data_IF_797866131198
#
_entry.id   IF_797866131198
#
_cell.length_a   1.000
_cell.length_b   1.000
_cell.length_c   1.000
_cell.angle_alpha   90.00
_cell.angle_beta   90.00
_cell.angle_gamma   90.00
#
_symmetry.space_group_name_H-M   'P 1'
#
loop_
_entity.id
_entity.type
_entity.pdbx_description
1 polymer ?
#
# COMPACT_ATOMS: atom_id res chain seq x y z
N UNK A 1 5.07 9.90 16.63
CA UNK A 1 6.13 9.79 16.60
C UNK A 1 6.32 7.83 16.96
N UNK A 2 6.32 7.21 16.63
CA UNK A 2 6.65 5.95 17.18
C UNK A 2 7.65 5.93 17.65
N UNK A 3 7.62 5.20 19.02
CA UNK A 3 8.73 5.25 19.83
C UNK A 3 9.58 4.03 19.81
N UNK A 4 9.03 2.95 19.14
CA UNK A 4 9.90 2.03 18.43
C UNK A 4 8.93 0.81 17.58
N UNK A 5 9.90 0.64 16.29
CA UNK A 5 9.36 0.05 14.79
C UNK A 5 9.11 -1.62 14.92
N UNK A 6 8.50 -2.24 16.23
CA UNK A 6 8.02 -3.53 15.98
C UNK A 6 6.42 -3.43 15.39
N UNK A 7 6.14 -5.02 15.23
CA UNK A 7 4.76 -4.87 14.25
C UNK A 7 4.22 -5.01 15.32
N UNK A 8 4.26 -5.36 16.76
CA UNK A 8 3.27 -4.93 17.96
C UNK A 8 3.34 -3.80 18.17
N UNK A 9 4.27 -3.09 18.30
CA UNK A 9 3.60 -1.03 18.57
C UNK A 9 2.98 -0.71 17.87
N UNK A 10 3.67 -0.91 16.69
CA UNK A 10 2.66 -0.14 14.91
C UNK A 10 1.20 -1.07 15.23
N UNK A 11 0.77 -2.31 15.32
CA UNK A 11 -0.49 -2.59 15.73
C UNK A 11 -1.59 -2.20 17.08
N UNK A 12 -0.50 -2.08 18.00
CA UNK A 12 -1.24 -1.43 18.62
C UNK A 12 -1.68 0.14 18.73
N UNK A 13 -0.86 0.97 18.49
CA UNK A 13 -1.06 2.28 18.24
C UNK A 13 -2.31 2.55 16.85
N UNK A 14 -2.23 1.28 15.91
CA UNK A 14 -2.96 1.57 14.92
C UNK A 14 -4.52 1.46 15.87
N UNK A 15 -4.51 0.60 16.09
CA UNK A 15 -5.46 -0.03 17.08
C UNK A 15 -6.53 1.33 17.87
N UNK A 16 -5.57 1.86 18.41
CA UNK A 16 -5.72 2.72 19.77
C UNK A 16 -6.24 4.02 18.74
N UNK A 17 -5.72 4.26 17.44
CA UNK A 17 -5.91 5.41 16.64
C UNK A 17 -7.64 5.35 16.01
N UNK A 18 -7.89 3.56 15.73
CA UNK A 18 -9.25 3.40 14.91
C UNK A 18 -10.17 3.53 16.49
N UNK A 19 -9.84 3.21 17.33
CA UNK A 19 -11.17 3.41 18.85
C UNK A 19 -11.64 4.84 18.68
N UNK A 20 -10.23 5.77 18.90
CA UNK A 20 -10.21 7.43 18.88
C UNK A 20 -10.96 8.24 17.87
N UNK A 21 -10.83 7.14 16.69
CA UNK A 21 -11.60 7.80 15.62
C UNK A 21 -13.24 7.39 15.43
N UNK A 22 -13.29 6.30 16.50
CA UNK A 22 -14.73 5.94 16.62
C UNK A 22 -15.25 4.83 15.43
N UNK A 23 -14.13 4.39 14.41
CA UNK A 23 -14.00 3.94 13.38
C UNK A 23 -14.05 1.72 13.36
N UNK A 24 -13.38 1.63 14.90
CA UNK A 24 -12.86 0.45 14.76
C UNK A 24 -14.01 -0.44 14.38
N UNK A 25 -15.01 -0.89 14.81
CA UNK A 25 -16.56 -1.09 14.13
C UNK A 25 -15.92 -1.68 12.73
N UNK A 26 -16.02 -0.62 12.41
CA UNK A 26 -15.89 -0.32 10.61
C UNK A 26 -15.13 -0.67 9.66
N UNK A 27 -14.16 -0.85 9.99
CA UNK A 27 -12.75 -1.35 9.64
C UNK A 27 -12.81 -2.93 9.02
N UNK A 28 -12.91 -3.18 7.60
CA UNK A 28 -12.87 -4.48 6.98
C UNK A 28 -11.84 -4.91 5.84
N UNK A 29 -11.01 -4.27 5.84
CA UNK A 29 -9.55 -4.12 5.12
C UNK A 29 -8.24 -3.96 5.60
N UNK A 30 -7.44 -4.23 5.38
CA UNK A 30 -6.05 -3.61 5.62
C UNK A 30 -5.55 -3.51 4.32
N UNK A 31 -4.34 -2.54 3.90
CA UNK A 31 -3.87 -2.57 3.21
C UNK A 31 -2.53 -2.31 3.71
N UNK A 32 -1.00 -3.33 3.43
CA UNK A 32 -0.25 -3.11 3.98
C UNK A 32 0.73 -3.67 2.90
N UNK A 33 1.99 -3.57 3.12
CA UNK A 33 3.18 -3.59 1.85
C UNK A 33 3.39 -5.19 2.66
N UNK A 34 4.04 -6.12 1.51
CA UNK A 34 4.53 -7.38 1.62
C UNK A 34 5.43 -7.67 2.40
N UNK A 35 5.33 -6.76 3.49
CA UNK A 35 7.10 -7.23 4.40
C UNK A 35 6.67 -8.40 5.52
N UNK A 36 7.49 -8.48 5.92
CA UNK A 36 7.40 -9.91 7.00
C UNK A 36 7.13 -8.98 8.00
N UNK A 37 7.11 -8.12 8.31
CA UNK A 37 7.09 -7.41 9.63
C UNK A 37 5.38 -6.70 9.94
N UNK A 38 4.44 -6.53 8.30
CA UNK A 38 2.97 -6.69 8.30
C UNK A 38 2.53 -7.68 8.40
N UNK A 39 3.02 -8.58 7.46
CA UNK A 39 2.32 -10.18 7.40
C UNK A 39 2.75 -11.50 8.10
N UNK A 40 3.99 -11.44 8.63
CA UNK A 40 4.11 -11.94 9.83
C UNK A 40 3.25 -13.08 10.05
N UNK A 41 3.21 -14.48 10.20
CA UNK A 41 2.56 -15.22 10.80
C UNK A 41 2.05 -14.96 12.23
N UNK A 42 2.90 -14.42 13.08
CA UNK A 42 2.73 -14.84 14.59
C UNK A 42 2.83 -13.08 15.09
N UNK A 43 3.47 -11.88 14.59
CA UNK A 43 3.74 -11.03 15.04
C UNK A 43 3.58 -10.24 13.98
N UNK A 44 2.97 -10.35 12.78
CA UNK A 44 2.73 -9.44 11.58
C UNK A 44 1.71 -8.08 12.18
N UNK A 45 1.48 -7.28 12.11
CA UNK A 45 0.53 -6.22 12.05
C UNK A 45 -0.09 -5.96 11.76
N UNK A 46 -0.57 -6.91 10.44
CA UNK A 46 -1.90 -7.09 9.89
C UNK A 46 -2.53 -8.33 11.07
N UNK A 47 -2.07 -9.30 11.48
CA UNK A 47 -2.45 -10.57 12.28
C UNK A 47 -3.07 -9.70 13.77
N UNK A 48 -1.59 -9.28 14.31
CA UNK A 48 -1.94 -8.45 15.40
C UNK A 48 -3.09 -7.33 15.61
N UNK A 49 -3.84 -7.16 14.36
CA UNK A 49 -4.63 -5.73 14.45
C UNK A 49 -5.99 -7.28 14.20
N UNK A 50 -6.41 -8.14 13.53
CA UNK A 50 -7.04 -8.41 13.34
C UNK A 50 -7.82 -9.42 15.02
N UNK A 51 -6.77 -9.33 15.57
CA UNK A 51 -6.61 -10.13 17.06
C UNK A 51 -7.46 -8.88 17.67
N UNK A 52 -6.56 -7.99 17.84
CA UNK A 52 -7.48 -6.51 18.48
C UNK A 52 -8.87 -6.24 18.17
N UNK A 53 -8.93 -6.21 16.73
CA UNK A 53 -10.37 -5.79 16.18
C UNK A 53 -11.23 -7.12 16.45
N UNK A 54 -11.12 -8.72 16.87
CA UNK A 54 -11.72 -9.74 16.88
C UNK A 54 -12.60 -10.32 15.77
N UNK A 55 -11.95 -9.33 14.55
CA UNK A 55 -12.85 -10.02 13.38
C UNK A 55 -11.98 -10.20 11.94
N UNK A 56 -12.67 -11.17 11.48
CA UNK A 56 -11.50 -11.46 10.02
C UNK A 56 -11.50 -10.26 9.19
N UNK A 57 -10.51 -9.64 8.67
CA UNK A 57 -10.36 -8.88 7.60
C UNK A 57 -9.73 -8.94 6.15
N UNK A 58 -10.22 -8.22 5.38
CA UNK A 58 -9.86 -8.61 4.10
C UNK A 58 -8.14 -7.93 4.14
N UNK A 59 -7.34 -8.82 3.26
CA UNK A 59 -6.38 -8.17 3.11
C UNK A 59 -5.89 -7.90 1.84
N UNK A 60 -6.06 -6.42 1.63
CA UNK A 60 -5.34 -5.83 0.63
C UNK A 60 -3.47 -5.42 0.18
N UNK A 61 -2.74 -6.49 0.27
CA UNK A 61 -1.66 -6.65 0.09
C UNK A 61 -0.86 -6.18 -1.00
N UNK A 62 0.06 -4.67 -1.23
CA UNK A 62 0.26 -3.86 -1.52
C UNK A 62 1.30 -4.55 -3.24
N UNK A 63 0.90 -4.65 -4.09
CA UNK A 63 1.28 -4.73 -4.92
C UNK A 63 2.81 -4.07 -5.77
N UNK A 64 2.83 -3.16 -5.13
CA UNK A 64 4.11 -2.28 -5.29
C UNK A 64 5.44 -3.24 -4.98
N UNK A 65 5.49 -3.91 -4.30
CA UNK A 65 6.54 -4.51 -3.65
C UNK A 65 7.34 -5.26 -5.28
N UNK A 66 6.22 -6.08 -5.63
CA UNK A 66 6.13 -7.27 -7.01
C UNK A 66 6.81 -5.92 -8.27
N UNK A 67 6.13 -4.57 -8.44
CA UNK A 67 6.44 -4.01 -9.19
C UNK A 67 8.21 -3.39 -9.14
N UNK A 68 8.49 -3.33 -7.53
CA UNK A 68 9.85 -2.43 -7.12
C UNK A 68 10.84 -3.90 -7.69
N UNK A 69 10.56 -4.75 -7.35
CA UNK A 69 11.19 -6.20 -7.29
C UNK A 69 11.65 -5.94 -8.87
N UNK A 70 10.59 -6.12 -9.89
CA UNK A 70 10.14 -6.22 -11.21
C UNK A 70 11.29 -5.04 -11.80
N UNK A 71 11.07 -3.56 -11.39
CA UNK A 71 11.86 -2.42 -11.88
C UNK A 71 13.27 -2.10 -11.19
N UNK A 72 13.85 -3.58 -10.28
CA UNK A 72 15.07 -3.17 -9.69
C UNK A 72 15.75 -4.03 -10.36
N UNK A 73 15.27 -5.01 -11.25
CA UNK A 73 15.57 -6.20 -12.01
C UNK A 73 15.95 -5.20 -13.48
N UNK A 74 15.35 -4.83 -13.73
CA UNK A 74 15.45 -3.82 -14.90
C UNK A 74 16.47 -2.62 -15.00
N UNK A 75 16.59 -2.13 -13.70
CA UNK A 75 17.43 -1.08 -13.11
C UNK A 75 18.50 -1.30 -12.97
N UNK A 76 18.87 -2.66 -12.55
CA UNK A 76 20.57 -2.90 -12.31
C UNK A 76 21.00 -3.68 -13.85
N UNK A 77 20.32 -4.35 -14.72
CA UNK A 77 20.11 -4.50 -15.67
C UNK A 77 20.82 -4.00 -16.51
N UNK A 78 20.44 -2.29 -16.75
CA UNK A 78 20.28 -1.07 -17.66
C UNK A 78 21.24 -0.05 -16.81
N UNK A 79 21.33 -0.02 -15.75
CA UNK A 79 22.34 1.26 -14.81
C UNK A 79 23.56 0.41 -13.90
N UNK A 80 23.24 -0.89 -14.21
CA UNK A 80 24.21 -1.55 -12.88
C UNK A 80 23.88 -1.79 -11.50
N UNK A 81 24.22 -2.24 -10.98
CA UNK A 81 24.37 -2.15 -9.17
C UNK A 81 24.56 -1.52 -8.24
N UNK A 82 23.40 -0.83 -8.11
CA UNK A 82 23.71 0.44 -7.48
C UNK A 82 23.62 0.25 -5.74
N UNK A 83 24.61 0.88 -5.11
CA UNK A 83 24.40 0.31 -3.88
C UNK A 83 24.34 1.21 -2.63
N UNK A 84 23.65 2.84 -3.42
CA UNK A 84 22.84 3.79 -2.36
C UNK A 84 21.79 4.96 -3.54
N UNK A 85 21.30 5.71 -2.33
CA UNK A 85 20.02 6.61 -2.96
C UNK A 85 21.04 7.99 -4.25
N UNK A 86 22.37 7.37 -4.09
CA UNK A 86 23.33 8.71 -4.75
C UNK A 86 23.26 8.60 -6.51
N UNK A 87 22.26 7.69 -6.99
CA UNK A 87 22.44 7.50 -8.54
C UNK A 87 22.26 8.94 -9.29
N UNK A 88 23.09 9.38 -9.85
CA UNK A 88 23.09 10.68 -10.73
C UNK A 88 21.87 11.02 -11.72
N UNK A 89 21.28 10.14 -12.35
CA UNK A 89 19.68 9.95 -13.24
C UNK A 89 18.89 10.18 -11.74
N UNK A 90 18.58 9.98 -10.77
CA UNK A 90 17.83 10.38 -9.90
C UNK A 90 18.14 12.00 -9.42
N UNK A 91 19.53 12.33 -8.93
CA UNK A 91 19.52 13.60 -8.65
C UNK A 91 19.42 14.81 -9.66
N UNK A 92 19.89 14.39 -10.81
CA UNK A 92 19.48 15.54 -12.20
C UNK A 92 17.88 15.71 -12.58
N UNK A 93 17.19 14.27 -12.19
CA UNK A 93 15.62 14.29 -12.10
C UNK A 93 15.17 14.97 -10.86
N UNK A 94 15.43 14.82 -9.68
CA UNK A 94 15.13 16.09 -8.40
C UNK A 94 15.54 17.24 -8.78
N UNK A 95 16.89 17.67 -9.21
CA UNK A 95 17.02 19.44 -9.82
C UNK A 95 16.11 19.98 -11.02
N UNK A 96 15.83 18.93 -11.48
CA UNK A 96 14.81 19.05 -13.13
C UNK A 96 13.51 19.34 -12.40
N UNK A 97 13.04 18.80 -11.06
CA UNK A 97 11.65 18.39 -10.72
C UNK A 97 10.97 19.75 -10.54
N UNK A 98 11.64 20.98 -10.41
CA UNK A 98 10.99 21.92 -10.08
C UNK A 98 10.68 22.85 -11.32
N UNK A 99 11.68 22.25 -12.80
CA UNK A 99 11.35 22.98 -13.69
C UNK A 99 10.20 22.32 -14.87
N UNK A 100 9.72 20.83 -14.13
CA UNK A 100 8.47 20.50 -14.88
C UNK A 100 7.52 21.32 -14.64
N UNK A 101 7.23 21.41 -15.92
CA UNK A 101 5.69 22.29 -16.17
C UNK A 101 4.12 21.11 -15.98
N UNK A 102 3.68 20.94 -15.00
CA UNK A 102 2.49 20.13 -14.40
C UNK A 102 1.51 20.17 -15.28
N UNK A 103 1.10 21.89 -15.81
CA UNK A 103 -0.05 22.16 -16.17
C UNK A 103 -0.32 21.50 -17.81
N UNK A 104 0.36 20.57 -18.26
CA UNK A 104 0.10 19.91 -19.49
C UNK A 104 0.04 18.51 -18.84
N UNK A 105 0.42 17.90 -17.58
CA UNK A 105 0.37 16.83 -17.49
C UNK A 105 -0.93 16.68 -16.38
N UNK A 106 -1.60 15.38 -16.80
CA UNK A 106 -2.89 14.93 -15.74
C UNK A 106 -2.42 13.55 -15.64
N UNK A 107 -3.05 12.78 -14.08
CA UNK A 107 -3.08 12.08 -13.87
C UNK A 107 -3.98 10.80 -14.97
N UNK A 108 -2.64 9.73 -15.60
CA UNK A 108 -2.85 8.88 -16.10
C UNK A 108 -4.07 8.04 -16.35
N UNK A 109 -5.05 8.37 -14.99
CA UNK A 109 -6.19 7.53 -14.36
C UNK A 109 -7.29 8.18 -15.22
N UNK A 110 -7.28 9.87 -15.41
CA UNK A 110 -7.96 10.86 -16.66
C UNK A 110 -8.02 9.99 -18.09
N UNK A 111 -7.12 9.36 -18.30
CA UNK A 111 -6.85 8.99 -19.48
C UNK A 111 -8.03 8.18 -20.37
N UNK A 112 -8.91 8.47 -20.73
CA UNK A 112 -10.03 7.76 -21.37
C UNK A 112 -9.39 5.76 -21.28
N UNK A 113 -8.53 5.65 -22.33
CA UNK A 113 -8.28 4.05 -22.25
C UNK A 113 -7.62 3.36 -21.32
N UNK A 114 -7.19 4.54 -20.55
CA UNK A 114 -6.18 3.61 -19.16
C UNK A 114 -7.64 3.50 -18.52
N UNK A 115 -8.84 4.27 -18.44
CA UNK A 115 -9.92 4.03 -17.19
C UNK A 115 -10.60 3.31 -17.49
N UNK A 116 -11.60 3.26 -19.16
CA UNK A 116 -11.68 1.51 -19.69
C UNK A 116 -10.94 0.55 -19.23
N UNK A 117 -9.82 0.34 -19.64
CA UNK A 117 -8.90 -0.60 -19.12
C UNK A 117 -8.43 -1.19 -17.69
N UNK A 118 -8.75 -0.19 -16.72
CA UNK A 118 -9.31 -0.39 -15.36
C UNK A 118 -10.47 -0.43 -15.04
N UNK A 119 -11.25 -0.38 -15.63
CA UNK A 119 -12.65 -0.12 -14.81
C UNK A 119 -13.08 -1.87 -14.39
N UNK A 120 -13.15 -2.52 -15.10
CA UNK A 120 -13.54 -4.34 -15.15
C UNK A 120 -12.83 -4.59 -13.85
N UNK A 121 -11.53 -4.62 -13.59
CA UNK A 121 -10.46 -4.99 -12.56
C UNK A 121 -11.32 -3.68 -11.17
N UNK A 122 -11.25 -2.29 -11.26
CA UNK A 122 -12.25 -1.40 -10.63
C UNK A 122 -13.55 -1.89 -9.83
N UNK A 123 -14.21 -2.36 -10.71
CA UNK A 123 -15.81 -2.77 -10.85
C UNK A 123 -15.74 -4.31 -9.53
N UNK A 124 -14.80 -4.97 -10.11
CA UNK A 124 -14.49 -6.53 -9.76
C UNK A 124 -13.84 -6.53 -7.93
N UNK A 125 -12.77 -5.36 -7.69
CA UNK A 125 -12.67 -5.65 -6.58
C UNK A 125 -13.74 -4.90 -5.28
N UNK A 126 -14.07 -3.78 -6.34
CA UNK A 126 -15.10 -2.81 -5.85
C UNK A 126 -16.57 -3.53 -5.18
N UNK A 127 -16.82 -4.37 -6.43
CA UNK A 127 -17.75 -5.56 -5.69
C UNK A 127 -17.16 -6.64 -4.81
N UNK A 128 -16.27 -7.32 -4.76
CA UNK A 128 -15.87 -8.01 -3.68
C UNK A 128 -15.69 -7.99 -2.56
N UNK A 129 -14.89 -6.50 -1.94
CA UNK A 129 -15.50 -5.69 -0.94
C UNK A 129 -16.49 -5.60 -0.41
N UNK A 130 -17.42 -5.13 -1.29
CA UNK A 130 -18.99 -5.15 -0.69
C UNK A 130 -19.34 -6.52 -0.39
N UNK A 131 -18.87 -7.15 -1.00
CA UNK A 131 -19.62 -8.69 -0.84
C UNK A 131 -18.76 -8.82 0.71
N UNK A 132 -17.60 -8.83 1.17
CA UNK A 132 -16.87 -9.21 2.22
C UNK A 132 -17.33 -8.45 3.21
N UNK A 133 -18.05 -7.58 3.41
CA UNK A 133 -18.20 -6.29 4.14
C UNK A 133 -19.78 -7.24 4.56
N UNK A 134 -20.33 -6.93 3.69
CA UNK A 134 -21.73 -8.24 4.07
C UNK A 134 -21.79 -9.46 4.67
N UNK A 135 -21.04 -9.95 4.84
CA UNK A 135 -20.38 -11.31 5.37
C UNK A 135 -20.06 -11.58 6.75
N UNK A 136 -19.16 -10.10 7.10
CA UNK A 136 -18.81 -9.75 8.13
C UNK A 136 -20.07 -9.17 9.30
N UNK A 137 -21.08 -8.87 8.87
CA UNK A 137 -21.88 -7.99 9.09
C UNK A 137 -23.28 -8.92 9.69
N UNK A 138 -23.13 -10.38 9.37
CA UNK A 138 -24.23 -11.62 9.48
C UNK A 138 -23.54 -12.40 10.61
#
# INVERSE_FOLDING_TARGET
>A
QLSAGTGKEQAENVFQLLIDWGIADSVVAICCDTIASNTGHLNGVCVLLEQHLEKDMLYLMCRHHIFELVLSCVFEEKFGITSGPNIPLFKKFQEYWSKLNTSNYNSGIKDSNICMALSHTKNYVFSFCRLFERRTIS
#
